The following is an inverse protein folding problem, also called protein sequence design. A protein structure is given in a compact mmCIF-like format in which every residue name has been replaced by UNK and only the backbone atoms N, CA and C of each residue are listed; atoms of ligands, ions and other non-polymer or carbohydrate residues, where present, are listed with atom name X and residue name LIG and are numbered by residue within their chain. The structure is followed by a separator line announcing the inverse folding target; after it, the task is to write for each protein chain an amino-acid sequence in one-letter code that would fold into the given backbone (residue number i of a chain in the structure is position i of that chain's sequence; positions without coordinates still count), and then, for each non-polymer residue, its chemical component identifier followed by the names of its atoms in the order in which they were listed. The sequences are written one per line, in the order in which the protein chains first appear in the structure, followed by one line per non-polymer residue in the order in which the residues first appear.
data_IF_044796857152
#
_entry.id   IF_044796857152
#
_cell.length_a   1.000
_cell.length_b   1.000
_cell.length_c   1.000
_cell.angle_alpha   90.00
_cell.angle_beta   90.00
_cell.angle_gamma   90.00
#
_symmetry.space_group_name_H-M   'P 1'
#
loop_
_entity.id
_entity.type
_entity.pdbx_description
1 polymer ?
#
# COMPACT_ATOMS: atom_id res chain seq x y z
N UNK A 1 -9.07 10.41 -18.90
CA UNK A 1 -9.34 8.59 -17.97
C UNK A 1 -8.31 7.88 -18.68
N UNK A 2 -7.49 6.83 -17.77
CA UNK A 2 -7.12 6.02 -17.64
C UNK A 2 -7.91 5.05 -18.81
N UNK A 3 -7.24 4.13 -19.50
CA UNK A 3 -7.98 3.45 -20.47
C UNK A 3 -7.57 1.79 -20.14
N UNK A 4 -6.26 1.88 -19.93
CA UNK A 4 -5.42 0.54 -20.31
C UNK A 4 -5.04 0.16 -21.08
N UNK A 5 -4.93 0.63 -22.44
CA UNK A 5 -4.57 0.65 -23.82
C UNK A 5 -3.24 1.49 -23.52
N UNK A 6 -1.83 0.60 -23.93
CA UNK A 6 -0.98 1.37 -23.94
C UNK A 6 0.25 0.66 -22.59
N UNK A 7 -0.42 0.03 -21.94
CA UNK A 7 0.70 -0.54 -20.83
C UNK A 7 1.42 -1.53 -21.36
N UNK A 8 2.66 -0.14 -22.18
CA UNK A 8 4.10 -0.79 -22.00
C UNK A 8 5.28 -0.04 -21.84
N UNK A 9 6.56 -0.93 -21.83
CA UNK A 9 7.38 -0.16 -21.54
C UNK A 9 7.91 1.17 -22.52
N UNK A 10 7.62 1.46 -23.57
CA UNK A 10 7.72 2.12 -24.61
C UNK A 10 6.62 3.48 -23.97
N UNK A 11 6.12 3.71 -23.07
CA UNK A 11 5.38 4.09 -23.04
C UNK A 11 5.22 4.55 -21.33
N UNK A 12 6.13 4.14 -20.72
CA UNK A 12 6.74 4.72 -19.63
C UNK A 12 6.57 5.65 -18.77
N UNK A 13 6.99 6.88 -19.74
CA UNK A 13 7.10 8.23 -19.82
C UNK A 13 6.01 9.20 -19.57
N UNK A 14 5.11 8.71 -19.87
CA UNK A 14 3.67 9.22 -19.97
C UNK A 14 3.14 9.26 -19.18
N UNK A 15 2.37 9.88 -18.66
CA UNK A 15 1.55 10.73 -17.29
C UNK A 15 0.06 10.04 -18.14
N UNK A 16 -0.35 9.80 -17.05
CA UNK A 16 -2.12 9.31 -16.80
C UNK A 16 -2.70 9.40 -15.82
N UNK A 17 -4.31 9.76 -15.87
CA UNK A 17 -5.18 9.96 -14.51
C UNK A 17 -5.28 8.90 -13.93
N UNK A 18 -4.32 7.79 -14.12
CA UNK A 18 -4.50 6.04 -13.19
C UNK A 18 -4.34 6.08 -11.73
N UNK A 19 -4.91 5.98 -10.81
CA UNK A 19 -5.07 6.26 -9.40
C UNK A 19 -4.35 4.26 -9.18
N UNK A 20 -3.11 4.43 -8.06
CA UNK A 20 -2.30 3.48 -7.92
C UNK A 20 -3.15 3.42 -6.20
N UNK A 21 -3.13 1.65 -5.89
CA UNK A 21 -3.26 1.78 -4.48
C UNK A 21 -2.75 0.37 -4.28
N UNK A 22 -2.32 0.66 -3.00
CA UNK A 22 -1.21 -0.85 -2.19
C UNK A 22 -1.98 -1.49 -1.33
N UNK A 23 -2.57 -2.79 -1.79
CA UNK A 23 -2.98 -3.40 -1.03
C UNK A 23 -2.41 -4.68 0.23
N UNK A 24 -2.01 -4.63 1.15
CA UNK A 24 -1.30 -5.23 2.07
C UNK A 24 -1.77 -5.71 3.36
N UNK A 25 -1.27 -6.78 4.48
CA UNK A 25 -1.82 -6.87 5.68
C UNK A 25 -2.26 -5.76 6.58
N UNK A 26 -1.21 -4.59 6.11
CA UNK A 26 -1.22 -3.30 6.18
C UNK A 26 -2.71 -2.24 6.49
N UNK A 27 -2.93 -2.55 5.23
CA UNK A 27 -4.35 -1.83 4.46
C UNK A 27 -4.99 -3.12 3.30
N UNK A 28 -5.83 -4.03 4.08
CA UNK A 28 -6.97 -5.19 3.37
C UNK A 28 -7.22 -4.22 2.01
N UNK A 29 -7.87 -3.30 2.31
CA UNK A 29 -8.85 -2.18 1.28
C UNK A 29 -7.72 -1.40 0.49
N UNK A 30 -6.72 -0.95 0.71
CA UNK A 30 -5.80 -0.28 -0.49
C UNK A 30 -6.34 1.06 -0.07
N UNK A 31 -6.57 1.39 0.88
CA UNK A 31 -7.22 2.84 0.93
C UNK A 31 -5.81 4.06 1.19
N UNK A 32 -6.12 4.75 0.75
CA UNK A 32 -5.52 6.89 0.69
C UNK A 32 -5.22 6.47 2.14
N UNK A 33 -4.01 6.54 2.64
CA UNK A 33 -3.51 7.40 3.82
C UNK A 33 -3.36 6.10 5.26
N UNK A 34 -4.00 4.67 4.54
CA UNK A 34 -3.94 3.58 5.56
C UNK A 34 -3.03 2.99 5.14
N UNK A 35 -1.77 2.91 5.10
CA UNK A 35 -0.66 2.33 5.51
C UNK A 35 -0.03 2.56 6.71
N UNK A 36 0.23 1.12 7.47
CA UNK A 36 0.93 0.98 8.74
C UNK A 36 -0.55 1.13 9.77
N UNK A 37 -2.02 0.76 9.00
CA UNK A 37 -2.89 1.03 10.15
C UNK A 37 -3.31 -0.39 10.35
N UNK A 38 -2.46 -1.45 10.26
CA UNK A 38 -2.38 -2.96 11.64
C UNK A 38 -1.84 -2.75 12.97
N UNK A 39 -2.93 -2.94 13.96
CA UNK A 39 -2.73 -3.32 15.35
C UNK A 39 -1.74 -4.54 15.77
N UNK A 40 -2.37 -5.50 14.60
CA UNK A 40 -1.70 -7.20 15.28
C UNK A 40 -1.00 -7.43 14.06
N UNK A 41 -0.24 -8.65 14.65
CA UNK A 41 0.66 -9.04 13.09
C UNK A 41 2.08 -9.28 14.07
N UNK A 42 3.12 -9.97 12.81
CA UNK A 42 4.28 -10.74 13.84
C UNK A 42 5.23 -10.13 14.21
N UNK A 43 5.11 -8.60 14.57
CA UNK A 43 5.98 -7.21 14.38
C UNK A 43 5.34 -6.65 16.06
N UNK A 44 4.06 -6.99 15.94
CA UNK A 44 3.36 -6.37 17.08
C UNK A 44 4.26 -6.07 18.77
N UNK A 45 4.79 -6.75 18.87
CA UNK A 45 5.63 -7.09 20.43
C UNK A 45 6.89 -6.34 20.43
N UNK A 46 7.03 -6.27 18.74
CA UNK A 46 8.37 -5.40 19.04
C UNK A 46 8.03 -4.23 18.57
N UNK A 47 7.18 -3.71 18.23
CA UNK A 47 6.57 -2.21 18.03
C UNK A 47 5.29 -1.99 18.60
N UNK A 48 5.30 -2.39 20.26
CA UNK A 48 4.40 -2.59 21.21
C UNK A 48 4.59 -0.89 21.47
N UNK A 49 5.63 -0.38 21.72
CA UNK A 49 5.77 1.02 22.61
C UNK A 49 5.88 2.18 20.82
N UNK A 50 5.73 2.14 19.67
CA UNK A 50 5.87 2.91 18.44
C UNK A 50 4.69 3.32 18.18
N UNK A 51 3.12 2.54 18.53
CA UNK A 51 1.97 3.04 18.49
C UNK A 51 1.30 2.72 16.69
N UNK A 52 0.18 3.17 16.27
CA UNK A 52 -0.18 3.08 14.93
C UNK A 52 0.80 3.90 13.71
N UNK A 53 1.15 3.36 12.64
CA UNK A 53 1.37 4.05 11.77
C UNK A 53 3.30 3.82 11.80
N UNK A 54 3.66 2.58 11.84
CA UNK A 54 4.41 1.69 11.88
C UNK A 54 3.91 0.28 11.37
N UNK A 55 4.91 -0.31 10.22
CA UNK A 55 4.46 -1.39 9.97
C UNK A 55 4.80 -2.27 10.71
N UNK A 56 4.16 -3.37 10.96
CA UNK A 56 3.77 -4.42 12.63
C UNK A 56 2.96 -5.41 11.96
N UNK A 57 3.16 -5.98 10.48
CA UNK A 57 2.05 -6.72 9.74
C UNK A 57 2.77 -6.96 8.09
N UNK A 58 4.13 -7.53 7.82
CA UNK A 58 5.36 -6.82 6.89
C UNK A 58 3.97 -7.88 5.37
N UNK A 59 3.51 -9.35 6.11
CA UNK A 59 2.90 -10.75 5.15
C UNK A 59 1.77 -10.98 5.37
N UNK A 60 0.68 -11.40 5.12
CA UNK A 60 -0.36 -12.15 5.02
C UNK A 60 0.03 -13.31 5.83
#
# INVERSE_FOLDING_TARGET
MFNGLNMNLGNLSRLSDAKSRSISPENLTGEKGKGGMATEGTGKECARDLGRGWKISPWL
#
